data_IF_101811527388
#
_entry.id   IF_101811527388
#
_cell.length_a   1.000
_cell.length_b   1.000
_cell.length_c   1.000
_cell.angle_alpha   90.00
_cell.angle_beta   90.00
_cell.angle_gamma   90.00
#
_symmetry.space_group_name_H-M   'P 1'
#
loop_
_entity.id
_entity.type
_entity.pdbx_description
1 polymer ?
#
# COMPACT_ATOMS: atom_id res chain seq x y z
N UNK A 1 3.48 -0.56 17.79
CA UNK A 1 3.44 0.29 16.95
C UNK A 1 2.27 0.78 16.07
N UNK A 2 1.35 0.26 15.51
CA UNK A 2 0.05 1.07 14.92
C UNK A 2 -0.62 1.60 15.77
N UNK A 3 -0.82 0.51 17.11
CA UNK A 3 -1.85 1.55 18.11
C UNK A 3 -1.27 2.28 18.92
N UNK A 4 0.16 2.62 18.94
CA UNK A 4 0.89 3.56 19.61
C UNK A 4 0.55 4.70 18.77
N UNK A 5 0.91 4.78 17.02
CA UNK A 5 0.60 5.68 16.37
C UNK A 5 -0.48 5.97 16.59
N UNK A 6 -2.09 5.32 16.59
CA UNK A 6 -3.18 5.85 16.92
C UNK A 6 -3.38 7.18 18.08
N UNK A 7 -2.83 6.40 19.11
CA UNK A 7 -3.02 6.91 20.26
C UNK A 7 -2.13 8.43 20.07
N UNK A 8 -1.33 9.13 19.18
CA UNK A 8 -0.30 9.81 19.23
C UNK A 8 -1.01 10.98 17.99
N UNK A 9 -1.82 10.01 17.08
CA UNK A 9 -3.12 11.18 16.36
C UNK A 9 -3.90 11.60 17.26
N UNK A 10 -4.52 10.79 18.27
CA UNK A 10 -5.81 11.18 19.11
C UNK A 10 -5.17 12.44 19.98
N UNK A 11 -4.36 11.68 20.22
CA UNK A 11 -4.12 12.44 21.61
C UNK A 11 -3.16 13.97 21.68
N UNK A 12 -2.12 13.82 20.96
CA UNK A 12 -1.14 15.07 20.18
C UNK A 12 -1.91 15.56 18.96
N UNK A 13 -2.40 14.65 18.13
CA UNK A 13 -2.88 15.55 16.80
C UNK A 13 -4.23 16.26 16.89
N UNK A 14 -5.28 15.50 18.12
CA UNK A 14 -6.51 16.03 17.75
C UNK A 14 -7.05 15.16 16.75
N UNK A 15 -6.55 14.21 15.82
CA UNK A 15 -7.23 13.45 15.01
C UNK A 15 -7.90 12.77 15.59
N UNK A 16 -9.16 12.84 15.37
CA UNK A 16 -10.42 11.56 16.04
C UNK A 16 -11.32 11.61 14.85
N UNK A 17 -11.48 10.65 14.20
CA UNK A 17 -12.14 10.16 13.31
C UNK A 17 -12.97 8.66 13.90
N UNK A 18 -14.38 9.18 13.97
CA UNK A 18 -15.50 8.48 14.37
C UNK A 18 -15.66 7.34 13.32
N UNK A 19 -16.25 5.87 13.22
CA UNK A 19 -16.14 5.07 12.66
C UNK A 19 -18.42 5.45 12.02
N UNK A 20 -18.20 6.01 10.32
CA UNK A 20 -19.19 6.31 9.60
C UNK A 20 -20.58 5.74 10.04
N UNK A 21 -20.59 4.71 10.23
CA UNK A 21 -21.81 3.45 11.03
C UNK A 21 -21.90 3.64 12.64
N UNK A 22 -20.65 3.39 13.05
CA UNK A 22 -21.05 3.54 14.54
C UNK A 22 -19.97 4.50 15.32
N UNK A 23 -20.53 5.63 15.85
CA UNK A 23 -20.05 6.85 15.81
C UNK A 23 -19.08 6.65 17.33
N UNK A 24 -19.32 5.90 18.37
CA UNK A 24 -18.79 5.70 19.50
C UNK A 24 -17.75 4.66 19.36
N UNK A 25 -17.56 4.37 18.03
CA UNK A 25 -15.85 3.57 17.72
C UNK A 25 -15.04 4.57 16.79
N UNK A 26 -13.89 3.88 16.88
CA UNK A 26 -13.20 4.52 15.62
C UNK A 26 -12.80 4.63 14.46
N UNK A 27 -12.58 5.17 13.88
CA UNK A 27 -12.78 4.33 12.70
C UNK A 27 -10.70 3.92 11.86
N UNK A 28 -10.88 2.44 12.35
CA UNK A 28 -9.76 1.64 12.26
C UNK A 28 -9.12 1.69 10.86
N UNK A 29 -10.01 1.50 10.13
CA UNK A 29 -9.28 1.88 8.39
C UNK A 29 -8.51 2.98 7.99
N UNK A 30 -9.30 4.49 8.77
CA UNK A 30 -8.80 5.48 8.38
C UNK A 30 -7.81 5.56 9.11
N UNK A 31 -6.91 5.34 10.24
CA UNK A 31 -5.99 5.11 10.53
C UNK A 31 -4.55 4.30 10.11
N UNK A 32 -5.25 3.23 9.69
CA UNK A 32 -4.41 2.03 9.34
C UNK A 32 -4.15 2.45 7.73
N UNK A 33 -5.15 3.04 6.89
CA UNK A 33 -4.56 4.06 5.45
C UNK A 33 -3.44 5.17 5.46
N UNK A 34 -3.53 6.04 7.03
CA UNK A 34 -2.77 7.29 7.09
C UNK A 34 -1.65 6.34 7.24
N UNK A 35 -1.63 5.45 8.45
CA UNK A 35 -0.53 4.92 8.82
C UNK A 35 0.88 4.57 7.54
N UNK A 36 0.19 3.87 6.49
CA UNK A 36 0.60 3.14 5.49
C UNK A 36 1.50 4.31 4.47
N UNK A 37 0.61 5.16 4.69
CA UNK A 37 1.15 6.52 3.60
C UNK A 37 1.99 7.22 4.05
N UNK A 38 2.15 6.95 5.54
CA UNK A 38 3.48 7.76 6.21
C UNK A 38 4.61 6.48 6.37
N UNK A 39 4.41 5.73 5.65
CA UNK A 39 5.55 4.72 5.61
C UNK A 39 5.51 3.25 7.01
N UNK A 40 5.02 3.50 7.53
CA UNK A 40 4.71 2.67 8.67
C UNK A 40 3.87 1.18 8.10
N UNK A 41 4.29 0.00 8.58
CA UNK A 41 4.25 -1.05 7.89
C UNK A 41 2.82 -1.58 8.18
N UNK A 42 2.31 -1.62 7.33
CA UNK A 42 0.76 -1.88 7.56
C UNK A 42 0.44 -3.40 6.76
N UNK A 43 -0.36 -4.18 6.91
CA UNK A 43 -1.27 -5.50 5.83
C UNK A 43 -2.72 -4.64 5.09
N UNK A 44 -2.34 -3.21 4.72
CA UNK A 44 -3.21 -2.97 3.64
C UNK A 44 -2.30 -3.12 2.25
N UNK A 45 -3.09 -3.26 1.06
CA UNK A 45 -2.57 -3.59 -0.30
C UNK A 45 -3.44 -2.42 -0.94
N UNK A 46 -2.31 -1.49 -1.09
CA UNK A 46 -2.88 0.10 -2.02
C UNK A 46 -3.23 -0.78 -3.52
N UNK A 47 -4.52 -0.21 -4.08
CA UNK A 47 -5.14 -0.22 -5.30
C UNK A 47 -5.02 0.81 -6.17
N UNK A 48 -4.96 1.38 -7.17
CA UNK A 48 -4.92 2.39 -8.01
C UNK A 48 -6.07 1.72 -9.28
N UNK A 49 -7.76 2.35 -9.14
CA UNK A 49 -8.22 2.70 -10.67
C UNK A 49 -7.83 3.34 -11.81
N UNK A 50 -6.78 4.51 -11.05
CA UNK A 50 -6.22 5.16 -12.15
C UNK A 50 -4.61 4.19 -13.16
N UNK A 51 -4.57 4.18 -14.33
CA UNK A 51 -3.55 3.88 -15.01
C UNK A 51 -2.60 4.42 -14.78
N UNK A 52 -2.69 6.14 -14.78
CA UNK A 52 -1.77 7.02 -15.16
C UNK A 52 -1.39 7.18 -13.56
N UNK A 53 -1.85 6.90 -12.59
CA UNK A 53 -1.14 6.62 -11.38
C UNK A 53 -0.16 5.37 -10.86
N UNK A 54 -0.77 4.03 -11.29
CA UNK A 54 0.01 2.64 -11.72
C UNK A 54 0.99 2.92 -12.50
N UNK A 55 0.89 3.49 -13.24
CA UNK A 55 2.26 3.79 -14.36
C UNK A 55 3.26 4.75 -13.58
N UNK A 56 2.70 6.04 -13.00
CA UNK A 56 3.33 7.03 -11.78
C UNK A 56 4.54 5.87 -10.95
N UNK A 57 3.68 4.92 -10.02
CA UNK A 57 4.33 4.17 -9.26
C UNK A 57 5.59 3.21 -9.72
N UNK A 58 4.71 2.69 -10.87
CA UNK A 58 5.86 1.89 -11.88
C UNK A 58 7.20 2.27 -12.02
N UNK A 59 7.31 3.60 -12.45
CA UNK A 59 8.15 4.48 -12.83
C UNK A 59 8.82 5.73 -11.26
N UNK A 60 8.38 5.18 -10.16
CA UNK A 60 8.42 6.22 -8.50
C UNK A 60 10.06 5.03 -8.03
N UNK A 61 10.87 5.24 -8.73
CA UNK A 61 11.85 4.77 -7.82
C UNK A 61 13.36 5.39 -8.13
N UNK A 62 14.18 5.31 -6.97
CA UNK A 62 15.23 6.13 -7.21
C UNK A 62 16.45 5.27 -8.67
N UNK A 63 17.28 6.46 -9.36
CA UNK A 63 18.14 5.84 -10.25
C UNK A 63 19.64 5.31 -9.98
N UNK A 64 19.80 5.32 -8.68
CA UNK A 64 20.92 4.53 -8.57
C UNK A 64 20.31 3.10 -8.28
N UNK A 65 19.39 2.56 -7.75
CA UNK A 65 19.14 1.10 -7.80
C UNK A 65 19.44 0.24 -9.11
N UNK A 66 20.04 -0.27 -8.86
CA UNK A 66 20.26 -1.57 -9.98
C UNK A 66 19.11 -2.48 -9.88
N UNK A 67 18.57 -3.03 -11.27
CA UNK A 67 17.34 -3.79 -11.34
C UNK A 67 18.07 -5.05 -11.79
N UNK A 68 17.34 -6.23 -11.80
CA UNK A 68 17.77 -7.09 -12.67
C UNK A 68 17.28 -7.43 -14.04
N UNK A 69 16.08 -6.07 -14.27
CA UNK A 69 15.05 -6.18 -15.61
C UNK A 69 15.01 -4.77 -15.86
N UNK A 70 15.12 -4.84 -17.54
CA UNK A 70 15.11 -3.04 -18.01
C UNK A 70 13.79 -2.68 -18.20
N UNK A 71 12.56 -3.64 -17.66
CA UNK A 71 11.31 -3.16 -17.81
C UNK A 71 10.82 -3.11 -16.00
N UNK A 72 9.56 -2.23 -16.06
CA UNK A 72 8.72 -2.17 -15.05
C UNK A 72 7.62 -2.76 -15.81
N UNK A 73 6.78 -2.93 -14.80
CA UNK A 73 5.66 -3.99 -14.86
C UNK A 73 3.96 -3.36 -14.26
N UNK A 74 3.66 -3.22 -15.79
CA UNK A 74 1.52 -2.66 -15.23
C UNK A 74 0.93 -3.90 -15.18
N UNK A 75 0.43 -3.99 -14.03
CA UNK A 75 -0.61 -5.14 -13.96
C UNK A 75 -2.22 -4.92 -14.18
N UNK A 76 -2.89 -4.90 -15.16
CA UNK A 76 -4.27 -4.61 -15.05
C UNK A 76 -5.36 -6.03 -14.64
N UNK A 77 -5.78 -6.13 -13.59
CA UNK A 77 -6.48 -7.08 -12.67
C UNK A 77 -8.00 -6.75 -12.19
N UNK A 78 -8.75 -7.51 -12.11
CA UNK A 78 -10.19 -7.72 -11.67
C UNK A 78 -9.82 -7.34 -10.03
N UNK A 79 -10.18 -6.37 -9.38
CA UNK A 79 -9.49 -5.93 -7.77
C UNK A 79 -10.37 -7.04 -6.94
N UNK A 80 -11.23 -8.18 -7.22
CA UNK A 80 -11.92 -9.05 -5.91
C UNK A 80 -11.34 -10.00 -6.50
N UNK A 81 -11.03 -10.47 -7.95
CA UNK A 81 -10.55 -11.71 -8.11
C UNK A 81 -8.82 -11.60 -7.67
N UNK A 82 -8.36 -10.75 -7.72
CA UNK A 82 -6.63 -10.64 -8.10
C UNK A 82 -6.81 -11.15 -6.61
N UNK A 83 -7.32 -9.99 -5.62
CA UNK A 83 -7.12 -10.39 -4.43
C UNK A 83 -7.76 -11.57 -3.43
N UNK A 84 -8.96 -12.22 -4.13
CA UNK A 84 -9.08 -13.72 -3.55
C UNK A 84 -8.43 -14.83 -4.20
N UNK A 85 -7.28 -14.34 -5.17
CA UNK A 85 -6.08 -15.42 -5.58
C UNK A 85 -4.79 -15.00 -4.58
N UNK A 86 -4.83 -13.86 -4.40
CA UNK A 86 -3.61 -13.52 -3.04
C UNK A 86 -3.95 -14.36 -2.26
N UNK A 87 -5.03 -14.05 -1.40
CA UNK A 87 -5.66 -14.94 -0.38
C UNK A 87 -5.80 -16.20 -0.34
N UNK A 88 -6.23 -16.81 -1.64
CA UNK A 88 -6.26 -18.14 -2.16
C UNK A 88 -4.79 -19.18 -1.87
N UNK A 89 -3.88 -18.29 -2.57
CA UNK A 89 -2.78 -18.76 -2.68
C UNK A 89 -1.55 -18.55 -0.97
N UNK A 90 -1.91 -17.32 -0.35
CA UNK A 90 -1.32 -17.07 0.67
C UNK A 90 -2.11 -17.94 2.24
N UNK A 91 -3.63 -18.22 1.85
CA UNK A 91 -3.96 -18.62 3.41
C UNK A 91 -4.60 -19.89 3.37
N UNK A 92 -4.81 -20.62 1.35
CA UNK A 92 -5.61 -22.05 1.50
C UNK A 92 -4.51 -23.02 0.94
N UNK A 93 -3.39 -22.44 -0.33
CA UNK A 93 -2.48 -23.21 -1.10
C UNK A 93 -1.09 -23.48 -0.65
N UNK A 94 -0.74 -24.43 -0.35
CA UNK A 94 0.64 -25.36 -0.45
C UNK A 94 1.63 -24.19 -0.18
N UNK A 95 1.98 -23.63 0.92
CA UNK A 95 3.89 -23.34 0.74
C UNK A 95 4.63 -24.74 0.40
N UNK A 96 4.39 -24.67 -1.24
CA UNK A 96 5.20 -25.37 -2.14
C UNK A 96 6.88 -25.11 -1.86
N UNK A 97 7.64 -26.69 -1.09
CA UNK A 97 9.11 -26.36 -0.92
C UNK A 97 10.30 -25.60 -1.47
N UNK A 98 10.22 -24.62 -1.50
CA UNK A 98 11.03 -23.62 -1.64
C UNK A 98 12.75 -24.04 -0.64
N UNK A 99 13.72 -24.33 -1.25
CA UNK A 99 14.99 -24.78 -0.57
C UNK A 99 15.46 -23.29 0.21
N UNK A 100 15.11 -22.67 0.07
CA UNK A 100 15.63 -21.36 0.73
C UNK A 100 14.88 -20.10 2.00
N UNK A 101 13.85 -21.78 2.82
CA UNK A 101 12.89 -21.08 3.63
C UNK A 101 13.64 -20.62 5.10
N UNK A 102 15.29 -20.66 5.29
CA UNK A 102 15.69 -20.53 6.04
C UNK A 102 16.05 -18.71 6.09
N UNK A 103 16.09 -18.37 4.96
CA UNK A 103 15.90 -16.72 5.22
C UNK A 103 14.33 -16.06 5.56
N UNK A 104 13.59 -16.92 4.80
CA UNK A 104 12.07 -16.48 5.49
C UNK A 104 11.74 -16.54 6.66
N UNK A 105 12.10 -17.45 7.47
CA UNK A 105 12.15 -17.55 8.93
C UNK A 105 12.10 -16.56 9.79
N UNK A 106 13.76 -15.93 9.26
CA UNK A 106 14.21 -14.94 9.72
C UNK A 106 13.64 -13.43 9.46
N UNK A 107 12.72 -13.48 8.61
CA UNK A 107 12.13 -11.83 8.17
C UNK A 107 10.51 -12.23 8.78
N UNK A 108 10.32 -13.15 9.43
CA UNK A 108 8.73 -12.96 9.90
C UNK A 108 8.18 -12.91 11.33
N UNK A 109 7.81 -11.24 11.44
CA UNK A 109 7.05 -11.04 12.71
C UNK A 109 5.53 -12.34 13.17
N UNK A 110 5.85 -12.45 13.85
CA UNK A 110 4.32 -13.24 13.67
C UNK A 110 3.13 -12.10 14.69
N UNK A 111 2.07 -12.69 13.86
CA UNK A 111 0.74 -12.93 14.80
C UNK A 111 0.00 -13.78 13.62
N UNK A 112 -1.36 -14.22 14.18
CA UNK A 112 -2.03 -15.76 13.88
C UNK A 112 -3.21 -14.79 13.42
N UNK A 113 -4.06 -15.74 12.55
CA UNK A 113 -4.83 -15.20 11.31
C UNK A 113 -5.66 -16.17 11.15
N UNK A 114 -6.79 -16.57 11.47
CA UNK A 114 -7.56 -18.08 11.31
C UNK A 114 -8.64 -17.04 10.56
N UNK A 115 -8.49 -16.15 9.73
CA UNK A 115 -9.43 -15.73 9.02
C UNK A 115 -9.58 -16.32 7.78
N UNK A 116 -10.35 -16.50 7.00
CA UNK A 116 -10.72 -16.12 5.67
C UNK A 116 -11.59 -15.29 4.92
N UNK A 117 -11.23 -14.04 5.37
CA UNK A 117 -12.35 -12.08 5.09
C UNK A 117 -11.71 -11.76 4.62
N UNK A 118 -11.55 -11.45 3.26
CA UNK A 118 -11.59 -10.43 2.50
C UNK A 118 -12.18 -9.23 2.72
N UNK A 119 -11.36 -8.02 3.25
CA UNK A 119 -12.32 -6.93 3.64
C UNK A 119 -11.73 -5.54 3.12
N UNK A 120 -12.63 -5.35 1.88
CA UNK A 120 -12.44 -4.02 1.18
C UNK A 120 -13.09 -2.46 2.26
N UNK A 121 -11.55 -2.11 2.98
CA UNK A 121 -12.62 -1.12 4.16
C UNK A 121 -12.77 0.19 3.30
N UNK A 122 -13.98 0.49 3.54
CA UNK A 122 -14.83 1.81 3.11
C UNK A 122 -13.78 2.77 3.63
N UNK A 123 -13.33 3.77 2.63
CA UNK A 123 -12.22 4.92 3.32
C UNK A 123 -13.50 5.95 3.68
N UNK A 124 -13.74 6.68 4.79
CA UNK A 124 -14.40 8.00 5.13
C UNK A 124 -14.23 8.72 4.51
N UNK A 125 -14.81 9.77 4.34
CA UNK A 125 -15.16 10.86 3.39
C UNK A 125 -13.75 11.91 3.98
N UNK A 126 -13.75 11.33 5.62
CA UNK A 126 -12.34 12.29 6.49
C UNK A 126 -10.73 12.29 5.54
N UNK A 127 -10.68 10.85 5.62
CA UNK A 127 -9.49 10.60 4.32
C UNK A 127 -9.10 11.43 3.91
N UNK A 128 -10.19 11.91 3.11
CA UNK A 128 -9.42 13.74 2.04
C UNK A 128 -8.94 14.55 2.25
N UNK A 129 -9.56 14.96 3.87
CA UNK A 129 -9.50 16.11 4.65
C UNK A 129 -8.10 15.80 5.06
N UNK A 130 -7.84 14.65 5.72
CA UNK A 130 -6.11 14.82 6.70
C UNK A 130 -5.46 14.11 6.15
N UNK A 131 -5.49 13.14 4.51
CA UNK A 131 -4.59 12.58 4.02
C UNK A 131 -5.14 12.93 2.72
N UNK A 132 -4.88 13.85 1.61
CA UNK A 132 -5.20 14.38 0.31
C UNK A 132 -4.31 13.43 -0.88
N UNK A 133 -3.17 12.64 -0.14
CA UNK A 133 -2.32 11.34 -0.95
C UNK A 133 -3.39 10.20 -0.73
N UNK A 134 -4.15 9.95 -0.39
CA UNK A 134 -5.69 9.04 -0.11
C UNK A 134 -6.41 9.09 -1.51
N UNK A 135 -6.78 10.51 -1.60
CA UNK A 135 -7.50 10.88 -2.59
C UNK A 135 -6.97 10.66 -4.23
N UNK A 136 -5.53 11.59 -4.18
CA UNK A 136 -4.95 11.71 -5.32
C UNK A 136 -4.15 10.84 -6.05
N UNK A 137 -4.05 9.43 -5.04
CA UNK A 137 -3.62 7.88 -5.86
C UNK A 137 -4.78 6.89 -6.40
N UNK A 138 -6.59 7.86 -6.27
CA UNK A 138 -7.71 7.10 -6.82
C UNK A 138 -7.29 5.44 -5.64
N UNK A 139 -7.33 5.71 -4.41
CA UNK A 139 -6.80 4.17 -3.72
C UNK A 139 -7.92 3.71 -3.66
N UNK A 140 -7.73 2.40 -3.47
CA UNK A 140 -8.49 1.21 -2.80
C UNK A 140 -7.91 0.23 -2.33
N UNK A 141 -8.21 0.58 -0.97
CA UNK A 141 -7.57 -0.40 0.01
C UNK A 141 -8.02 -1.84 0.23
N UNK A 142 -7.06 -2.87 0.82
CA UNK A 142 -7.95 -3.92 0.90
C UNK A 142 -6.77 -4.38 2.08
N UNK A 143 -7.34 -4.94 3.07
CA UNK A 143 -6.51 -5.45 4.73
C UNK A 143 -6.89 -7.10 4.27
N UNK A 144 -6.43 -7.76 4.33
CA UNK A 144 -6.23 -9.24 5.36
C UNK A 144 -6.28 -8.81 6.50
N UNK A 145 -7.28 -9.73 7.34
CA UNK A 145 -6.61 -10.29 8.62
C UNK A 145 -5.90 -11.16 8.79
N UNK A 146 -4.66 -11.44 7.53
CA UNK A 146 -3.65 -12.03 7.38
C UNK A 146 -2.53 -11.71 7.46
N UNK A 147 -1.02 -11.63 8.55
CA UNK A 147 0.18 -11.13 7.99
C UNK A 147 0.62 -12.35 7.38
N UNK A 148 0.16 -11.84 5.64
CA UNK A 148 1.09 -12.42 4.85
C UNK A 148 2.00 -11.91 4.49
N UNK A 149 3.36 -11.74 4.08
CA UNK A 149 4.30 -11.07 3.18
C UNK A 149 3.79 -11.18 2.21
N UNK A 150 2.77 -9.85 1.67
CA UNK A 150 2.37 -9.48 0.69
C UNK A 150 2.93 -9.07 -0.56
N UNK A 151 4.48 -8.72 -0.26
CA UNK A 151 5.64 -8.00 -0.94
C UNK A 151 6.26 -9.45 -1.91
N UNK A 152 6.29 -10.80 -0.85
CA UNK A 152 6.55 -11.90 -1.59
C UNK A 152 5.75 -12.65 -2.74
N UNK A 153 3.89 -13.02 -2.02
CA UNK A 153 3.27 -13.37 -2.59
C UNK A 153 2.78 -12.28 -3.73
N UNK A 154 2.89 -11.09 -4.28
CA UNK A 154 2.65 -10.58 -5.17
C UNK A 154 3.94 -10.14 -5.98
N UNK A 155 4.85 -10.92 -5.74
CA UNK A 155 6.44 -11.35 -6.80
C UNK A 155 6.30 -12.47 -7.09
N UNK A 156 5.83 -13.39 -6.54
CA UNK A 156 5.55 -14.60 -6.97
C UNK A 156 3.87 -14.93 -7.73
N UNK A 157 3.55 -14.11 -7.84
CA UNK A 157 1.78 -14.13 -8.29
C UNK A 157 1.71 -14.89 -9.46
N UNK A 158 2.91 -13.95 -10.36
CA UNK A 158 2.70 -14.86 -12.07
C UNK A 158 2.67 -15.99 -12.34
N UNK A 159 3.21 -16.70 -11.02
CA UNK A 159 3.89 -18.52 -11.30
C UNK A 159 2.33 -19.16 -10.42
N UNK A 160 1.63 -18.83 -10.33
CA UNK A 160 0.35 -18.98 -9.26
C UNK A 160 -0.73 -18.24 -9.41
N UNK A 161 -0.72 -17.67 -10.21
CA UNK A 161 -2.29 -16.87 -11.25
C UNK A 161 -2.96 -18.05 -12.64
N UNK A 162 -3.91 -18.85 -12.52
CA UNK A 162 -4.41 -19.30 -13.61
C UNK A 162 -5.01 -18.25 -14.35
N UNK A 163 -5.13 -17.08 -14.03
CA UNK A 163 -6.08 -15.83 -14.70
C UNK A 163 -5.02 -15.34 -16.08
N UNK A 164 -6.01 -14.91 -16.93
CA UNK A 164 -4.91 -14.43 -17.75
C UNK A 164 -5.07 -12.60 -17.93
N UNK A 165 -4.25 -12.26 -16.66
CA UNK A 165 -4.24 -11.00 -16.07
C UNK A 165 -2.99 -10.07 -17.48
N UNK A 166 -3.57 -8.88 -17.90
CA UNK A 166 -2.61 -8.23 -18.95
C UNK A 166 -1.72 -7.82 -18.01
N UNK A 167 -0.29 -8.47 -18.05
CA UNK A 167 0.79 -7.75 -17.56
C UNK A 167 1.41 -7.03 -19.05
N UNK A 168 1.53 -5.32 -18.59
CA UNK A 168 2.54 -4.56 -19.68
C UNK A 168 3.67 -4.72 -19.03
N UNK A 169 4.66 -4.99 -19.91
CA UNK A 169 5.85 -4.55 -20.31
C UNK A 169 6.35 -3.03 -20.50
N UNK A 170 7.10 -2.47 -19.84
CA UNK A 170 7.62 -0.87 -19.77
C UNK A 170 8.94 -1.09 -19.94
N UNK A 171 9.71 -0.54 -20.96
CA UNK A 171 11.10 -0.74 -21.01
C UNK A 171 11.05 0.70 -20.08
N UNK A 172 12.55 1.23 -18.95
CA UNK A 172 12.83 1.92 -18.57
C UNK A 172 13.25 2.92 -19.13
N UNK A 173 13.88 3.00 -20.11
CA UNK A 173 14.38 3.77 -20.67
C UNK A 173 13.41 4.94 -21.30
N UNK A 174 12.29 4.74 -21.26
CA UNK A 174 10.84 5.78 -21.49
C UNK A 174 10.81 6.04 -20.20
N UNK A 175 11.18 6.30 -19.25
CA UNK A 175 11.09 6.77 -17.79
C UNK A 175 10.83 8.46 -18.32
N UNK A 176 12.05 9.24 -18.97
CA UNK A 176 11.56 10.44 -18.93
C UNK A 176 10.63 10.88 -19.97
N UNK A 177 10.45 10.28 -21.16
CA UNK A 177 8.76 10.56 -21.70
C UNK A 177 7.80 9.96 -21.04
N UNK A 178 7.74 9.12 -20.23
CA UNK A 178 6.12 8.59 -19.25
C UNK A 178 6.43 9.84 -18.20
N UNK A 179 7.48 10.31 -17.55
CA UNK A 179 7.49 11.05 -16.36
C UNK A 179 6.62 12.75 -17.03
N UNK A 180 7.18 12.96 -18.45
CA UNK A 180 6.85 14.22 -19.07
C UNK A 180 4.81 14.12 -19.29
N UNK A 181 5.14 12.41 -20.04
CA UNK A 181 3.45 12.56 -20.30
C UNK A 181 2.10 12.51 -18.72
N UNK A 182 2.81 11.79 -18.01
CA UNK A 182 2.55 12.13 -16.76
C UNK A 182 2.21 13.60 -16.11
N UNK A 183 3.26 13.94 -16.03
CA UNK A 183 3.02 15.78 -15.52
C UNK A 183 1.79 16.56 -16.37
N UNK A 184 2.09 15.97 -17.26
CA UNK A 184 1.07 16.86 -18.97
C UNK A 184 -0.59 16.21 -18.35
N UNK A 185 -0.58 15.33 -17.89
CA UNK A 185 -1.84 14.34 -17.42
C UNK A 185 -2.23 14.93 -15.84
N UNK A 186 -1.11 16.33 -15.45
CA UNK A 186 -1.61 16.45 -14.02
C UNK A 186 -0.73 15.29 -12.70
N UNK A 187 -0.34 14.22 -13.30
CA UNK A 187 -0.07 12.98 -12.28
C UNK A 187 1.52 13.51 -11.57
N UNK A 188 1.62 14.11 -11.19
CA UNK A 188 3.21 14.06 -10.51
C UNK A 188 3.60 14.13 -9.19
N UNK A 189 5.08 14.13 -9.14
CA UNK A 189 5.40 13.86 -7.40
C UNK A 189 4.62 14.68 -6.59
N UNK A 190 4.47 16.01 -6.65
CA UNK A 190 3.83 16.86 -5.87
C UNK A 190 2.33 17.11 -5.72
N UNK A 191 2.04 16.01 -6.76
CA UNK A 191 0.68 15.82 -6.43
C UNK A 191 0.26 14.59 -6.15
N UNK A 192 1.12 13.53 -6.31
CA UNK A 192 0.81 12.04 -5.22
C UNK A 192 1.68 12.57 -4.05
N UNK A 193 2.98 13.00 -3.95
CA UNK A 193 2.81 13.39 -2.40
C UNK A 193 2.95 15.02 -2.31
N UNK A 194 2.01 15.26 -1.62
CA UNK A 194 1.30 16.79 -1.35
C UNK A 194 2.59 17.36 -0.50
N UNK A 195 3.36 18.55 -0.72
CA UNK A 195 3.76 19.04 0.40
C UNK A 195 3.13 19.95 1.57
N UNK A 196 3.88 19.48 2.65
CA UNK A 196 3.37 20.69 3.89
C UNK A 196 2.50 21.91 3.92
N UNK A 197 2.72 22.64 2.69
CA UNK A 197 1.70 23.86 2.38
C UNK A 197 0.43 23.27 1.98
N UNK A 198 0.31 21.80 1.43
CA UNK A 198 -0.92 21.67 1.08
C UNK A 198 -1.57 20.47 1.95
N UNK A 199 -0.98 20.17 2.57
CA UNK A 199 -1.32 19.21 3.35
C UNK A 199 -0.71 19.23 5.42
N UNK A 200 -0.68 20.34 5.82
CA UNK A 200 -0.20 20.66 7.15
C UNK A 200 0.06 19.81 8.06
N UNK A 201 -0.45 18.70 7.92
CA UNK A 201 -0.31 17.48 8.99
C UNK A 201 0.89 16.46 8.66
N UNK A 202 1.31 16.63 6.92
CA UNK A 202 2.41 16.03 7.01
C UNK A 202 4.04 15.69 7.60
N UNK A 203 4.26 16.85 7.82
CA UNK A 203 5.80 17.04 8.67
C UNK A 203 5.06 16.38 9.62
N UNK A 204 4.23 16.36 10.55
CA UNK A 204 3.94 16.07 11.85
C UNK A 204 3.56 14.36 12.12
N UNK A 205 2.99 13.95 11.13
CA UNK A 205 2.57 12.35 10.77
C UNK A 205 3.99 12.14 9.91
N UNK A 206 4.97 12.43 9.55
CA UNK A 206 5.52 11.96 8.65
C UNK A 206 6.72 11.62 10.31
N UNK A 207 7.03 12.57 10.59
CA UNK A 207 8.05 12.64 11.71
C UNK A 207 7.90 11.88 12.58
N UNK A 208 6.44 11.43 13.08
CA UNK A 208 5.90 10.32 14.11
C UNK A 208 6.28 9.02 13.65
N UNK A 209 6.00 9.07 12.64
CA UNK A 209 6.08 7.64 11.82
C UNK A 209 7.58 7.30 11.86
N UNK A 210 8.77 8.26 11.67
CA UNK A 210 9.78 7.88 11.96
C UNK A 210 10.19 7.34 12.92
N UNK A 211 10.05 8.07 13.74
CA UNK A 211 10.14 8.20 15.15
C UNK A 211 9.51 6.65 15.65
N UNK A 212 8.59 6.27 15.24
CA UNK A 212 8.15 5.08 15.25
C UNK A 212 8.80 4.15 14.98
N UNK A 213 9.44 4.38 13.50
CA UNK A 213 10.01 3.23 12.88
C UNK A 213 11.60 2.58 13.77
N UNK A 214 11.79 4.01 14.25
CA UNK A 214 13.23 3.97 15.05
C UNK A 214 12.73 3.33 15.94
N UNK A 215 12.05 3.47 16.95
CA UNK A 215 12.04 2.53 17.85
C UNK A 215 11.48 1.43 17.87
N UNK A 216 10.75 0.68 16.86
CA UNK A 216 10.55 -0.61 16.71
C UNK A 216 11.35 -1.37 15.84
N UNK A 217 12.32 -0.79 14.81
CA UNK A 217 12.57 -1.57 13.32
C UNK A 217 14.11 -1.23 13.50
#
# INVERSE_FOLDING_TARGET
MIAEFVSICINELGITIAHPEHSALLDSNFYLALAQHYGLPTNLLDLTVSPHVALFFAFDYADDVRYESDYVSLYQTHTVDWVNTINHHACKSYHGYDKNIKKMAELTTEYNFSSSSVYFPRLSTPNNEYNLRVGNQKGFFYFNNDAVPYDIVMYRLRERTPYQERRILINRDLKPITHDLLNRAGINRNFIYPSHNVDPLQDKIKKISENLIEKYL
#
